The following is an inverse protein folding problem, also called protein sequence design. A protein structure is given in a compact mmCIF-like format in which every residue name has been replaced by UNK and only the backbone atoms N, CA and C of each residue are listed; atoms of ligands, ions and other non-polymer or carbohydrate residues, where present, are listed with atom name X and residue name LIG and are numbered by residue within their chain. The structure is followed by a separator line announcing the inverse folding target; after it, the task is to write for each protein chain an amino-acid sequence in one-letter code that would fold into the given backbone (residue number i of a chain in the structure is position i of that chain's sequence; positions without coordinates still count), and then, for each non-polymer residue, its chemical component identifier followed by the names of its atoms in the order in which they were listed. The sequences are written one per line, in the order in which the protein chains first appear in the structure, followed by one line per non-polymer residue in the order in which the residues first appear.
data_IF_727197557834
#
_entry.id   IF_727197557834
#
_cell.length_a   1.000
_cell.length_b   1.000
_cell.length_c   1.000
_cell.angle_alpha   90.00
_cell.angle_beta   90.00
_cell.angle_gamma   90.00
#
_symmetry.space_group_name_H-M   'P 1'
#
loop_
_entity.id
_entity.type
_entity.pdbx_description
1 polymer ?
#
# COMPACT_ATOMS: atom_id res chain seq x y z
N UNK A 1 -18.07 15.50 -53.10
CA UNK A 1 -18.12 14.18 -52.01
C UNK A 1 -17.77 12.90 -52.68
N UNK A 2 -16.55 12.12 -52.08
CA UNK A 2 -16.31 10.87 -51.91
C UNK A 2 -14.86 10.91 -51.32
N UNK A 3 -14.89 10.27 -50.07
CA UNK A 3 -13.95 10.00 -48.95
C UNK A 3 -13.42 8.66 -49.51
N UNK A 4 -11.70 8.49 -49.77
CA UNK A 4 -11.09 7.22 -49.79
C UNK A 4 -11.08 7.04 -48.52
N UNK A 5 -11.76 5.61 -48.12
CA UNK A 5 -11.51 5.02 -46.60
C UNK A 5 -10.19 4.01 -46.98
N UNK A 6 -9.19 4.66 -46.38
CA UNK A 6 -8.15 3.78 -45.81
C UNK A 6 -8.14 2.23 -45.35
N UNK A 7 -8.42 1.15 -45.09
CA UNK A 7 -8.54 0.33 -44.45
C UNK A 7 -7.69 -0.19 -43.90
N UNK A 8 -6.97 0.20 -42.46
CA UNK A 8 -5.87 0.11 -41.68
C UNK A 8 -6.54 -1.43 -41.68
N UNK A 9 -6.27 -2.71 -41.76
CA UNK A 9 -6.07 -3.94 -40.80
C UNK A 9 -4.90 -3.83 -39.25
N UNK A 10 -5.32 -3.16 -38.60
CA UNK A 10 -4.87 -3.60 -37.53
C UNK A 10 -4.68 -5.63 -36.81
N UNK A 11 -3.58 -6.40 -36.96
CA UNK A 11 -3.79 -7.52 -36.51
C UNK A 11 -3.78 -7.15 -34.87
N UNK A 12 -4.47 -7.00 -33.87
CA UNK A 12 -4.61 -6.89 -32.92
C UNK A 12 -4.09 -8.62 -32.52
N UNK A 13 -2.46 -8.52 -32.30
CA UNK A 13 -2.23 -9.80 -31.81
C UNK A 13 -3.13 -10.03 -30.03
N UNK A 14 -3.83 -11.15 -29.88
CA UNK A 14 -4.72 -11.68 -29.30
C UNK A 14 -3.44 -11.82 -27.88
N UNK A 15 -3.34 -10.49 -26.90
CA UNK A 15 -2.70 -11.20 -25.93
C UNK A 15 -2.80 -12.36 -25.35
N UNK A 16 -2.20 -13.37 -24.80
CA UNK A 16 -2.49 -14.80 -24.13
C UNK A 16 -3.29 -14.50 -23.02
N UNK A 17 -4.44 -15.04 -23.00
CA UNK A 17 -4.87 -14.58 -21.65
C UNK A 17 -4.35 -15.07 -20.82
N UNK A 18 -4.01 -14.37 -19.50
CA UNK A 18 -3.21 -14.60 -18.62
C UNK A 18 -4.02 -16.47 -17.43
N UNK A 19 -3.30 -16.92 -17.27
CA UNK A 19 -3.53 -18.04 -16.80
C UNK A 19 -3.95 -18.08 -15.52
N UNK A 20 -5.20 -18.11 -14.77
CA UNK A 20 -5.52 -18.16 -13.30
C UNK A 20 -4.49 -18.09 -12.73
N UNK A 21 -4.64 -17.18 -11.92
CA UNK A 21 -3.54 -17.43 -10.53
C UNK A 21 -3.99 -18.32 -9.61
N UNK A 22 -3.64 -19.79 -9.24
CA UNK A 22 -3.89 -20.11 -8.21
C UNK A 22 -4.12 -19.54 -6.90
N UNK A 23 -5.28 -20.02 -6.31
CA UNK A 23 -5.71 -19.26 -5.37
C UNK A 23 -4.84 -20.17 -3.75
N UNK A 24 -4.67 -19.75 -3.05
CA UNK A 24 -4.02 -20.20 -2.42
C UNK A 24 -4.98 -20.80 -1.07
N UNK A 25 -5.99 -20.58 -1.03
CA UNK A 25 -7.25 -21.19 -0.07
C UNK A 25 -8.13 -20.16 -0.50
N UNK A 26 -9.78 -20.97 -0.25
CA UNK A 26 -10.58 -20.00 -0.14
C UNK A 26 -10.14 -18.76 0.88
N UNK A 27 -10.25 -17.45 0.61
CA UNK A 27 -9.94 -16.28 1.16
C UNK A 27 -10.73 -16.07 2.19
N UNK A 28 -11.90 -15.91 1.64
CA UNK A 28 -13.01 -16.21 3.16
C UNK A 28 -12.64 -16.97 4.12
N UNK A 29 -12.18 -18.20 4.09
CA UNK A 29 -11.59 -18.99 5.00
C UNK A 29 -10.67 -18.60 5.87
N UNK A 30 -9.52 -18.20 5.13
CA UNK A 30 -8.49 -17.20 5.51
C UNK A 30 -8.58 -16.43 6.49
N UNK A 31 -9.22 -15.45 5.74
CA UNK A 31 -9.57 -14.16 6.80
C UNK A 31 -11.18 -14.49 8.14
N UNK A 32 -11.80 -15.26 7.98
CA UNK A 32 -12.40 -15.93 9.26
C UNK A 32 -11.54 -16.98 10.13
N UNK A 33 -10.37 -17.43 9.88
CA UNK A 33 -9.50 -17.55 10.74
C UNK A 33 -8.55 -16.38 11.56
N UNK A 34 -8.61 -15.90 10.66
CA UNK A 34 -7.81 -14.46 11.03
C UNK A 34 -8.48 -13.81 12.59
N UNK A 35 -9.86 -13.83 12.01
CA UNK A 35 -10.73 -12.88 12.63
C UNK A 35 -11.12 -13.70 13.87
N UNK A 36 -10.99 -14.91 14.20
CA UNK A 36 -11.32 -15.78 15.17
C UNK A 36 -10.03 -15.64 16.31
N UNK A 37 -8.90 -15.07 15.84
CA UNK A 37 -7.79 -15.07 17.02
C UNK A 37 -8.57 -13.19 17.21
N UNK A 38 -8.84 -12.45 16.82
CA UNK A 38 -8.92 -11.16 17.64
C UNK A 38 -9.73 -11.19 18.87
N UNK A 39 -9.16 -10.47 19.73
CA UNK A 39 -9.52 -10.43 21.39
C UNK A 39 -10.87 -10.20 21.56
N UNK A 40 -11.55 -9.22 20.30
CA UNK A 40 -12.76 -8.88 20.22
C UNK A 40 -13.73 -9.12 18.91
N UNK A 41 -14.53 -9.66 19.00
CA UNK A 41 -15.35 -9.96 17.73
C UNK A 41 -16.00 -9.11 17.15
N UNK A 42 -16.14 -7.84 17.80
CA UNK A 42 -16.67 -6.65 17.46
C UNK A 42 -16.61 -5.52 16.63
N UNK A 43 -14.60 -5.91 16.45
CA UNK A 43 -14.21 -4.85 16.05
C UNK A 43 -12.76 -5.83 15.58
N UNK A 44 -12.07 -5.15 14.27
CA UNK A 44 -10.62 -5.41 14.14
C UNK A 44 -9.68 -5.04 14.88
N UNK A 45 -9.32 -4.90 15.71
CA UNK A 45 -8.07 -4.45 16.58
C UNK A 45 -7.60 -5.78 17.32
N UNK A 46 -5.70 -5.80 16.59
CA UNK A 46 -5.42 -7.04 16.72
C UNK A 46 -4.64 -6.46 17.92
N UNK A 47 -4.27 -7.65 18.76
CA UNK A 47 -3.75 -7.08 19.89
C UNK A 47 -2.21 -7.43 19.89
N UNK A 48 -1.63 -7.03 20.80
CA UNK A 48 -0.35 -6.88 21.28
C UNK A 48 0.36 -8.27 21.17
N UNK A 49 1.13 -8.57 20.34
CA UNK A 49 2.72 -7.65 19.77
C UNK A 49 2.18 -6.76 18.63
N UNK A 50 1.04 -7.33 17.90
CA UNK A 50 0.83 -6.22 17.20
C UNK A 50 0.62 -4.62 16.97
N UNK A 51 0.89 -4.06 16.34
CA UNK A 51 0.72 -2.50 16.39
C UNK A 51 -0.80 -1.85 15.59
N UNK A 52 -1.23 -0.77 16.39
CA UNK A 52 -2.14 -0.15 16.28
C UNK A 52 -2.83 0.07 14.65
N UNK A 53 -1.71 0.29 13.77
CA UNK A 53 -1.74 0.73 12.54
C UNK A 53 -2.16 -0.93 11.38
N UNK A 54 -1.85 -1.46 11.85
CA UNK A 54 -1.65 -3.38 11.50
C UNK A 54 -3.14 -3.48 11.79
N UNK A 55 -3.68 -2.93 12.03
CA UNK A 55 -5.81 -3.26 12.17
C UNK A 55 -6.18 -2.31 11.19
N UNK A 56 -6.11 -1.02 10.93
CA UNK A 56 -6.32 -0.68 9.36
C UNK A 56 -5.87 -1.08 8.55
N UNK A 57 -4.87 -2.03 8.28
CA UNK A 57 -4.40 -2.89 7.13
C UNK A 57 -5.32 -3.94 7.25
N UNK A 58 -5.70 -4.50 8.20
CA UNK A 58 -6.63 -5.94 7.89
C UNK A 58 -7.83 -5.34 7.97
N UNK A 59 -8.49 -3.91 8.03
CA UNK A 59 -9.46 -3.51 7.57
C UNK A 59 -9.48 -3.40 6.00
N UNK A 60 -8.41 -2.65 5.92
CA UNK A 60 -8.52 -2.45 3.97
C UNK A 60 -8.49 -4.02 3.36
N UNK A 61 -7.73 -4.98 3.88
CA UNK A 61 -7.49 -6.28 3.45
C UNK A 61 -9.31 -7.22 3.64
N UNK A 62 -10.22 -6.57 4.40
CA UNK A 62 -11.09 -7.41 4.50
C UNK A 62 -12.17 -6.43 3.61
N UNK A 63 -11.76 -5.13 3.72
CA UNK A 63 -12.99 -4.18 2.23
C UNK A 63 -12.26 -4.84 0.49
N UNK A 64 -11.11 -4.96 0.20
CA UNK A 64 -10.58 -5.68 -0.86
C UNK A 64 -11.07 -7.01 -0.82
N UNK A 65 -10.84 -7.63 0.02
CA UNK A 65 -11.87 -9.15 -0.07
C UNK A 65 -13.16 -9.12 -0.26
N UNK A 66 -14.70 -8.11 0.55
CA UNK A 66 -15.81 -8.03 -0.19
C UNK A 66 -15.74 -7.22 -1.26
N UNK A 67 -15.16 -6.56 -1.77
CA UNK A 67 -15.50 -6.19 -3.17
C UNK A 67 -14.76 -7.07 -4.90
N UNK A 68 -13.54 -7.53 -4.21
CA UNK A 68 -13.08 -8.95 -5.23
C UNK A 68 -14.08 -9.84 -5.16
N UNK A 69 -14.93 -10.13 -4.07
CA UNK A 69 -15.76 -11.44 -3.94
C UNK A 69 -16.61 -10.86 -4.07
N UNK A 70 -17.07 -10.08 -4.09
CA UNK A 70 -19.32 -9.55 -4.50
C UNK A 70 -19.51 -10.23 -2.96
N UNK A 71 -18.93 -10.30 -1.70
CA UNK A 71 -19.24 -10.52 -0.25
C UNK A 71 -19.71 -9.35 0.41
N UNK A 72 -20.61 -9.25 1.34
CA UNK A 72 -20.85 -8.49 2.20
C UNK A 72 -20.79 -9.01 3.94
N UNK A 73 -20.17 -10.19 4.10
CA UNK A 73 -20.15 -10.47 5.39
C UNK A 73 -19.43 -10.15 6.23
N UNK A 74 -18.68 -9.33 6.56
CA UNK A 74 -17.50 -8.41 6.89
C UNK A 74 -18.05 -6.76 6.78
N UNK A 75 -18.72 -6.73 6.29
CA UNK A 75 -19.30 -5.19 6.31
C UNK A 75 -19.94 -4.08 7.57
N UNK A 76 -20.44 -5.48 8.08
CA UNK A 76 -21.22 -4.67 9.79
C UNK A 76 -19.85 -4.36 10.40
N UNK A 77 -18.54 -5.41 10.18
CA UNK A 77 -17.57 -5.20 11.44
C UNK A 77 -16.80 -4.51 11.14
N UNK A 78 -16.39 -4.28 9.44
CA UNK A 78 -15.57 -2.85 9.06
C UNK A 78 -16.17 -1.81 9.34
N UNK A 79 -17.53 -1.48 9.38
CA UNK A 79 -18.39 -0.33 9.70
C UNK A 79 -18.00 0.15 10.99
N UNK A 80 -18.50 -1.15 11.74
CA UNK A 80 -17.93 -0.84 13.63
C UNK A 80 -16.55 -0.25 13.94
N UNK A 81 -15.89 -0.71 13.04
CA UNK A 81 -14.38 -0.77 13.40
C UNK A 81 -14.27 0.94 12.95
N UNK A 82 -13.75 1.13 11.89
CA UNK A 82 -13.76 2.57 11.26
C UNK A 82 -14.24 3.64 12.17
N UNK A 83 -15.72 3.28 12.30
CA UNK A 83 -16.49 4.21 13.16
C UNK A 83 -15.77 4.89 14.79
N UNK A 84 -15.33 3.79 15.36
CA UNK A 84 -14.59 3.16 16.79
C UNK A 84 -13.76 4.41 16.56
N UNK A 85 -12.30 3.80 15.52
CA UNK A 85 -11.39 4.47 15.61
C UNK A 85 -11.53 6.22 14.97
N UNK A 86 -12.55 6.80 14.45
CA UNK A 86 -13.03 8.31 13.67
C UNK A 86 -12.41 9.54 14.74
N UNK A 87 -12.18 8.99 16.11
CA UNK A 87 -11.95 9.98 17.30
C UNK A 87 -13.19 11.30 16.99
N UNK A 88 -13.08 12.03 17.74
CA UNK A 88 -13.79 13.58 17.79
C UNK A 88 -13.59 14.07 16.48
N UNK A 89 -12.75 14.51 15.68
CA UNK A 89 -11.84 15.01 15.03
C UNK A 89 -12.56 14.45 13.63
N UNK A 90 -12.73 12.98 13.72
CA UNK A 90 -12.69 12.06 12.50
C UNK A 90 -11.68 12.29 11.58
N UNK A 91 -10.79 11.77 12.12
CA UNK A 91 -9.22 11.84 11.49
C UNK A 91 -8.12 10.89 12.45
N UNK A 92 -9.05 9.96 12.53
CA UNK A 92 -7.97 8.82 13.49
C UNK A 92 -6.72 9.24 14.19
N UNK A 93 -7.18 10.52 14.59
CA UNK A 93 -5.75 10.82 15.80
C UNK A 93 -5.92 10.39 17.47
N UNK A 94 -6.28 8.93 17.28
CA UNK A 94 -6.13 8.24 18.24
C UNK A 94 -4.77 8.20 19.31
N UNK A 95 -4.46 8.10 20.53
CA UNK A 95 -3.12 7.97 21.78
C UNK A 95 -2.54 7.16 20.68
N UNK A 96 -2.65 6.16 19.79
CA UNK A 96 -1.98 5.16 19.33
C UNK A 96 -1.43 5.70 17.66
N UNK A 97 -1.99 6.66 17.64
CA UNK A 97 -1.69 6.81 15.97
C UNK A 97 0.40 7.96 16.53
N UNK A 98 1.01 7.14 17.17
CA UNK A 98 1.94 8.06 17.08
C UNK A 98 3.00 8.30 16.26
N UNK A 99 2.66 8.04 14.80
CA UNK A 99 3.20 8.34 13.76
C UNK A 99 2.44 8.74 12.76
N UNK A 100 2.83 9.58 11.43
CA UNK A 100 2.22 9.90 9.91
C UNK A 100 1.84 8.55 9.26
N UNK A 101 2.53 7.59 9.28
CA UNK A 101 2.31 6.66 8.84
C UNK A 101 0.92 5.87 9.35
N UNK A 102 0.86 5.59 10.79
CA UNK A 102 0.12 5.11 11.29
C UNK A 102 -1.46 5.41 11.29
N UNK A 103 -1.58 6.58 11.27
CA UNK A 103 -2.87 7.47 10.88
C UNK A 103 -3.19 7.13 9.66
N UNK A 104 -1.97 7.62 8.60
CA UNK A 104 -2.44 7.06 6.75
C UNK A 104 -2.80 6.20 6.71
N UNK A 105 -2.44 4.53 7.60
CA UNK A 105 -3.18 3.32 7.19
C UNK A 105 -4.30 3.43 7.25
N UNK A 106 -4.62 3.98 8.35
CA UNK A 106 -6.29 3.76 8.39
C UNK A 106 -7.26 4.94 7.49
N UNK A 107 -6.58 6.07 7.20
CA UNK A 107 -7.27 6.96 6.16
C UNK A 107 -7.71 6.33 4.87
N UNK A 108 -6.22 5.28 4.63
CA UNK A 108 -6.64 4.66 3.41
C UNK A 108 -7.22 3.28 3.37
N UNK A 109 -7.73 3.12 4.70
CA UNK A 109 -8.57 1.66 4.95
C UNK A 109 -10.09 2.68 4.79
N UNK A 110 -10.22 3.75 5.17
CA UNK A 110 -11.81 4.73 4.97
C UNK A 110 -11.82 5.26 3.64
N UNK A 111 -11.01 5.38 2.80
CA UNK A 111 -10.85 5.54 1.01
C UNK A 111 -11.39 4.88 0.30
N UNK A 112 -10.52 3.29 0.64
CA UNK A 112 -10.99 2.01 0.00
C UNK A 112 -12.66 1.85 0.61
N UNK A 113 -13.46 1.93 1.40
CA UNK A 113 -14.67 1.77 2.23
C UNK A 113 -15.40 3.10 1.06
N UNK A 114 -14.94 4.53 0.90
CA UNK A 114 -15.67 4.93 0.45
C UNK A 114 -15.51 4.66 -1.65
N UNK A 115 -14.10 3.88 -2.34
CA UNK A 115 -13.97 4.07 -3.78
C UNK A 115 -15.23 2.16 -4.11
N UNK A 116 -15.08 1.76 -2.42
CA UNK A 116 -16.09 0.51 -2.61
C UNK A 116 -17.40 0.64 -2.75
N UNK A 117 -17.98 1.64 -2.04
CA UNK A 117 -19.25 1.90 -2.02
C UNK A 117 -20.06 1.42 -0.97
N UNK A 118 -18.80 1.41 0.22
CA UNK A 118 -19.62 0.58 1.57
C UNK A 118 -20.50 2.07 2.31
N UNK A 119 -21.82 1.17 2.14
CA UNK A 119 -22.90 1.95 3.23
C UNK A 119 -21.78 2.60 4.29
N UNK A 120 -21.78 4.32 4.51
CA UNK A 120 -21.79 4.80 5.99
C UNK A 120 -23.14 5.44 6.85
N UNK A 121 -23.09 4.77 7.85
CA UNK A 121 -24.49 5.34 8.35
C UNK A 121 -24.13 6.66 8.91
N UNK A 122 -22.85 7.39 9.49
CA UNK A 122 -22.78 8.40 10.30
C UNK A 122 -21.67 9.61 9.25
N UNK A 123 -20.72 9.31 9.40
CA UNK A 123 -19.71 10.19 8.63
C UNK A 123 -19.37 9.14 7.15
N UNK A 124 -19.69 9.92 6.74
CA UNK A 124 -18.86 10.03 4.73
C UNK A 124 -17.23 9.33 4.56
N UNK A 125 -17.20 7.90 4.20
CA UNK A 125 -15.97 7.45 4.58
C UNK A 125 -14.68 8.56 4.10
N UNK A 126 -14.78 8.76 2.72
CA UNK A 126 -14.04 10.44 2.57
C UNK A 126 -14.05 10.98 3.50
N UNK A 127 -14.56 11.40 3.96
CA UNK A 127 -14.66 13.14 5.43
C UNK A 127 -13.43 12.46 6.31
N UNK A 128 -13.58 10.88 6.55
CA UNK A 128 -12.09 10.76 7.42
C UNK A 128 -11.10 10.87 6.51
N UNK A 129 -10.74 10.30 5.30
CA UNK A 129 -9.97 10.02 4.42
C UNK A 129 -9.78 11.65 4.50
N UNK A 130 -10.21 12.52 3.84
CA UNK A 130 -10.05 14.01 3.93
C UNK A 130 -9.41 14.60 5.19
N UNK A 131 -9.79 14.47 6.16
CA UNK A 131 -9.51 14.96 6.80
C UNK A 131 -8.25 14.53 7.75
N UNK A 132 -7.59 13.22 7.76
CA UNK A 132 -6.67 12.99 7.61
C UNK A 132 -5.06 13.48 6.97
N UNK A 133 -5.59 13.63 6.03
CA UNK A 133 -5.34 14.69 4.46
C UNK A 133 -4.80 16.17 4.88
N UNK A 134 -5.91 16.36 5.06
CA UNK A 134 -5.74 17.91 5.48
C UNK A 134 -4.63 18.20 7.07
N UNK A 135 -4.81 17.07 8.16
CA UNK A 135 -3.57 16.64 9.05
C UNK A 135 -2.11 17.11 8.67
N UNK A 136 -2.09 16.39 8.09
CA UNK A 136 -0.47 15.70 7.49
C UNK A 136 0.05 16.40 6.38
N UNK A 137 -0.90 17.51 5.78
CA UNK A 137 -0.67 18.66 5.13
C UNK A 137 -0.14 19.96 5.87
N UNK A 138 -0.90 19.97 6.96
CA UNK A 138 -0.71 20.69 8.13
C UNK A 138 1.08 20.41 8.53
N UNK A 139 1.43 19.38 8.96
CA UNK A 139 2.39 19.01 9.37
C UNK A 139 4.03 18.39 8.46
N UNK A 140 3.43 18.92 7.16
CA UNK A 140 4.53 19.01 5.70
C UNK A 140 5.26 20.48 6.49
N UNK A 141 6.55 19.54 6.56
CA UNK A 141 7.55 20.72 7.15
C UNK A 141 8.83 20.88 6.20
N UNK A 142 8.77 22.13 5.71
CA UNK A 142 9.24 22.72 4.91
C UNK A 142 10.67 23.62 5.49
N UNK A 143 10.92 23.88 6.85
CA UNK A 143 12.11 24.41 7.49
C UNK A 143 13.22 23.45 7.22
N UNK A 144 13.71 22.37 7.18
CA UNK A 144 14.39 21.42 6.71
C UNK A 144 14.24 20.26 5.95
N UNK A 145 15.11 19.67 4.87
CA UNK A 145 15.50 19.20 4.11
C UNK A 145 14.06 19.19 2.65
N UNK A 146 14.02 21.14 2.62
CA UNK A 146 13.17 21.47 1.74
C UNK A 146 11.48 20.73 1.09
N UNK A 147 11.05 20.71 2.54
CA UNK A 147 10.11 19.81 3.01
C UNK A 147 10.13 18.25 3.45
N UNK A 148 8.91 17.75 3.21
CA UNK A 148 8.65 16.49 3.77
C UNK A 148 8.09 16.52 4.98
N UNK A 149 6.86 14.94 5.19
CA UNK A 149 6.26 14.76 6.52
C UNK A 149 7.21 14.03 7.34
N UNK A 150 7.66 14.00 8.98
CA UNK A 150 7.99 13.16 9.62
C UNK A 150 7.66 12.33 10.23
N UNK A 151 8.30 10.73 10.24
CA UNK A 151 7.75 9.51 10.91
C UNK A 151 6.46 10.10 12.01
N UNK A 152 7.38 10.58 13.14
CA UNK A 152 6.37 10.42 14.50
C UNK A 152 5.99 11.95 14.83
N UNK A 153 4.57 12.30 15.01
CA UNK A 153 3.71 13.41 15.31
C UNK A 153 4.23 14.67 16.41
N UNK A 154 5.03 13.76 17.55
CA UNK A 154 5.12 14.59 18.45
C UNK A 154 7.15 14.66 18.52
N UNK A 155 7.31 16.31 18.71
CA UNK A 155 8.61 16.30 19.18
C UNK A 155 9.70 15.67 20.48
N UNK A 156 8.93 15.19 21.11
CA UNK A 156 9.35 14.57 22.14
C UNK A 156 9.70 12.80 21.63
N UNK A 157 8.62 12.42 20.68
CA UNK A 157 9.11 10.86 20.26
C UNK A 157 10.60 10.65 19.25
N UNK A 158 10.89 9.34 20.01
CA UNK A 158 12.29 8.59 19.41
C UNK A 158 11.57 8.65 17.60
N UNK A 159 12.21 9.25 16.72
CA UNK A 159 11.89 9.23 15.39
C UNK A 159 11.74 10.36 14.86
N UNK A 160 11.38 11.64 15.80
CA UNK A 160 10.62 12.53 15.26
C UNK A 160 11.47 13.51 14.47
N UNK A 161 12.81 13.39 13.96
CA UNK A 161 13.67 13.92 13.08
C UNK A 161 14.05 12.98 11.80
N UNK A 162 13.54 11.40 12.04
CA UNK A 162 13.45 10.71 10.77
C UNK A 162 12.64 11.34 9.57
N UNK A 163 12.49 11.87 8.75
CA UNK A 163 11.59 11.83 7.30
C UNK A 163 11.24 10.33 6.84
N UNK A 164 10.81 9.54 7.77
CA UNK A 164 10.40 8.18 6.65
C UNK A 164 9.76 8.03 5.44
N UNK A 165 10.10 7.86 4.23
CA UNK A 165 9.22 7.56 3.21
C UNK A 165 8.11 6.89 3.68
N UNK A 166 7.89 5.69 3.97
CA UNK A 166 6.47 4.97 4.08
C UNK A 166 5.58 6.46 4.76
N UNK A 167 5.80 7.43 5.55
CA UNK A 167 4.77 8.62 5.94
C UNK A 167 4.74 9.01 4.71
N UNK A 168 5.35 9.94 3.99
CA UNK A 168 5.45 10.54 2.41
C UNK A 168 4.73 9.93 1.52
N UNK A 169 5.33 8.17 1.22
CA UNK A 169 4.42 7.29 0.49
C UNK A 169 2.88 7.19 0.38
N UNK A 170 2.86 7.04 1.88
CA UNK A 170 0.94 6.85 2.55
C UNK A 170 0.56 8.50 1.63
N UNK A 171 0.95 9.42 3.11
CA UNK A 171 0.33 10.66 2.38
C UNK A 171 0.28 11.23 0.79
N UNK A 172 1.44 10.67 -0.19
CA UNK A 172 1.31 10.71 -1.52
C UNK A 172 -0.20 9.73 -2.29
N UNK A 173 0.16 8.36 -1.72
CA UNK A 173 -1.19 7.56 -2.31
C UNK A 173 -2.58 8.14 -2.17
N UNK A 174 -2.50 8.45 -0.92
CA UNK A 174 -3.90 9.41 -0.07
C UNK A 174 -4.37 10.56 -0.97
N UNK A 175 -3.22 11.35 -1.38
CA UNK A 175 -3.46 12.44 -2.10
C UNK A 175 -4.20 12.51 -3.16
N UNK A 176 -3.42 11.20 -4.25
CA UNK A 176 -3.64 10.77 -5.24
C UNK A 176 -4.89 9.95 -5.45
N UNK A 177 -5.38 9.43 -4.25
CA UNK A 177 -6.23 8.46 -4.25
C UNK A 177 -7.52 9.67 -4.24
N UNK A 178 -7.45 10.63 -3.19
CA UNK A 178 -8.34 11.41 -3.28
C UNK A 178 -8.63 12.68 -4.03
N UNK A 179 -7.73 12.59 -4.96
CA UNK A 179 -7.87 13.69 -6.57
C UNK A 179 -8.23 12.96 -6.99
N UNK A 180 -8.09 11.46 -7.46
CA UNK A 180 -9.23 10.93 -8.35
C UNK A 180 -10.63 10.17 -7.63
N UNK A 181 -10.71 10.45 -6.53
CA UNK A 181 -11.98 9.95 -5.95
C UNK A 181 -13.15 11.42 -6.35
N UNK A 182 -12.35 12.29 -5.50
CA UNK A 182 -13.13 13.58 -5.77
C UNK A 182 -13.26 14.04 -7.00
N UNK A 183 -12.08 14.41 -7.57
CA UNK A 183 -11.82 15.20 -8.62
C UNK A 183 -11.02 16.86 -7.92
N UNK A 184 -10.44 16.23 -6.48
CA UNK A 184 -9.76 17.58 -6.11
C UNK A 184 -8.52 17.69 -6.32
N UNK A 185 -8.21 19.15 -7.15
CA UNK A 185 -6.79 19.31 -7.32
C UNK A 185 -6.42 19.62 -6.84
N UNK A 186 -6.24 20.24 -5.58
CA UNK A 186 -5.16 20.55 -4.50
C UNK A 186 -5.08 19.36 -3.95
N UNK A 187 -5.47 18.07 -3.98
CA UNK A 187 -4.88 16.86 -3.31
C UNK A 187 -4.07 16.70 -4.34
N UNK A 188 -4.00 16.31 -5.93
CA UNK A 188 -3.19 15.86 -7.15
C UNK A 188 -1.80 17.44 -6.83
N UNK A 189 -2.47 17.85 -6.89
CA UNK A 189 -0.78 18.80 -6.31
C UNK A 189 -0.28 18.69 -5.31
N UNK A 190 -0.62 17.91 -4.56
CA UNK A 190 0.07 17.51 -2.93
C UNK A 190 0.80 16.29 -3.59
N UNK A 191 0.11 15.56 -4.23
CA UNK A 191 0.39 13.97 -4.43
C UNK A 191 1.72 14.11 -5.41
N UNK A 192 1.69 14.88 -6.35
CA UNK A 192 2.95 15.84 -7.08
C UNK A 192 4.20 16.22 -6.53
N UNK A 193 3.71 17.17 -5.38
CA UNK A 193 4.61 17.79 -4.20
C UNK A 193 5.64 16.46 -3.20
N UNK A 194 4.58 15.80 -2.96
CA UNK A 194 4.95 14.39 -2.04
C UNK A 194 6.29 13.83 -2.92
N UNK A 195 5.68 13.07 -4.33
CA UNK A 195 6.72 12.53 -4.96
C UNK A 195 7.78 13.26 -5.43
N UNK A 196 7.83 14.54 -5.87
CA UNK A 196 9.02 15.19 -6.25
C UNK A 196 9.70 15.37 -4.86
N UNK A 197 9.38 15.52 -3.86
CA UNK A 197 10.26 15.83 -2.65
C UNK A 197 11.11 14.35 -2.34
N UNK A 198 10.31 13.97 -2.21
CA UNK A 198 10.93 12.02 -2.07
C UNK A 198 11.98 11.70 -3.09
N UNK A 199 12.17 12.02 -4.43
CA UNK A 199 13.30 11.86 -5.70
C UNK A 199 14.02 12.82 -5.07
N UNK A 200 13.82 14.15 -4.87
CA UNK A 200 15.25 15.26 -4.38
C UNK A 200 15.67 14.95 -3.57
N UNK A 201 15.29 14.48 -2.46
CA UNK A 201 15.89 14.09 -1.41
C UNK A 201 16.27 12.60 -1.13
N UNK A 202 16.82 12.19 -2.60
CA UNK A 202 17.18 10.60 -2.55
C UNK A 202 16.46 9.33 -2.05
N UNK A 203 15.52 9.44 -1.83
CA UNK A 203 15.09 8.18 -1.59
C UNK A 203 14.29 7.56 -2.28
N UNK A 204 14.13 7.76 -3.77
CA UNK A 204 13.81 7.17 -5.12
C UNK A 204 15.09 7.66 -5.67
N UNK A 205 15.65 6.10 -6.40
CA UNK A 205 16.40 5.91 -6.87
C UNK A 205 16.50 6.26 -8.55
N UNK A 206 17.06 6.31 -9.66
CA UNK A 206 16.61 6.46 -10.72
C UNK A 206 15.94 5.44 -11.35
N UNK A 207 16.74 4.39 -10.39
CA UNK A 207 16.08 3.00 -11.28
C UNK A 207 14.56 2.49 -10.26
N UNK A 208 14.40 3.60 -9.69
CA UNK A 208 13.13 3.16 -8.85
C UNK A 208 13.42 2.23 -8.03
N UNK A 209 14.43 2.03 -7.01
CA UNK A 209 14.52 1.95 -6.24
C UNK A 209 13.61 2.50 -4.65
N UNK A 210 13.53 2.39 -3.84
CA UNK A 210 12.69 3.11 -2.66
C UNK A 210 13.01 2.65 -1.52
N UNK A 211 14.17 4.05 -0.75
CA UNK A 211 15.28 3.50 0.40
C UNK A 211 14.13 4.34 1.53
N UNK A 212 14.41 3.68 2.84
CA UNK A 212 13.39 3.57 4.07
C UNK A 212 13.09 5.01 4.67
N UNK A 213 14.22 5.89 4.20
CA UNK A 213 14.24 7.84 5.17
C UNK A 213 15.44 8.26 5.14
N UNK A 214 15.40 9.35 6.03
CA UNK A 214 16.43 10.09 5.55
C UNK A 214 16.34 11.03 7.07
N UNK A 215 17.32 11.88 7.86
CA UNK A 215 17.44 12.41 9.14
C UNK A 215 17.64 14.08 8.47
N UNK A 216 16.22 14.49 9.43
CA UNK A 216 16.24 16.05 8.81
C UNK A 216 17.41 16.83 10.09
N UNK A 217 17.92 16.47 11.13
CA UNK A 217 18.81 16.76 11.72
C UNK A 217 20.11 16.70 11.18
N UNK A 218 20.21 15.83 10.47
CA UNK A 218 21.84 15.35 10.17
C UNK A 218 22.08 16.23 8.53
N UNK A 219 23.44 17.00 8.88
CA UNK A 219 24.05 17.90 8.06
C UNK A 219 23.37 19.30 7.50
N UNK A 220 24.45 20.13 6.98
CA UNK A 220 23.59 21.05 6.46
C UNK A 220 22.52 21.39 5.66
N UNK A 221 21.45 21.92 6.11
CA UNK A 221 19.80 21.62 5.49
C UNK A 221 18.92 20.38 5.34
N UNK A 222 19.72 19.56 6.22
CA UNK A 222 18.93 18.45 6.58
C UNK A 222 19.53 17.30 5.51
N UNK A 223 18.74 15.96 5.99
CA UNK A 223 18.19 14.75 4.99
C UNK A 223 19.96 14.66 4.15
N UNK A 224 20.80 14.57 4.85
CA UNK A 224 22.22 14.51 3.82
C UNK A 224 22.62 12.65 4.16
N UNK A 225 21.74 11.96 4.56
CA UNK A 225 21.83 10.45 5.05
C UNK A 225 20.67 9.80 4.80
N UNK A 226 20.78 9.18 3.78
CA UNK A 226 19.37 7.92 3.28
C UNK A 226 19.63 6.80 3.74
N UNK A 227 18.84 6.51 4.57
CA UNK A 227 18.75 5.06 4.91
C UNK A 227 18.71 4.35 3.81
N UNK A 228 19.67 3.53 3.14
CA UNK A 228 19.15 2.80 1.69
C UNK A 228 18.17 1.24 2.10
N UNK A 229 17.84 1.08 3.15
CA UNK A 229 17.27 0.20 3.81
C UNK A 229 15.88 0.13 2.78
N UNK A 230 15.65 -1.56 2.34
CA UNK A 230 14.78 -1.60 1.66
C UNK A 230 13.13 -2.42 1.91
N UNK A 231 12.11 -1.94 1.88
CA UNK A 231 11.03 -2.49 2.30
C UNK A 231 10.02 -2.56 1.19
N UNK A 232 9.14 -4.11 0.84
CA UNK A 232 8.33 -4.01 0.09
C UNK A 232 7.64 -3.20 -0.24
N UNK A 233 6.94 -2.56 0.69
CA UNK A 233 5.67 -1.80 1.31
C UNK A 233 6.29 -0.05 0.66
N UNK A 234 7.25 0.17 0.46
CA UNK A 234 7.56 1.41 0.28
C UNK A 234 7.88 1.39 -1.18
N UNK A 235 8.03 0.48 -2.15
CA UNK A 235 8.35 0.59 -3.38
C UNK A 235 6.55 0.50 -3.97
N UNK A 236 5.85 -0.77 -3.02
CA UNK A 236 4.42 -0.73 -3.38
C UNK A 236 3.14 0.75 -3.33
N UNK A 237 3.60 1.56 -2.37
CA UNK A 237 2.88 2.28 -2.13
C UNK A 237 3.20 3.39 -3.18
N UNK A 238 4.35 3.95 -3.65
CA UNK A 238 4.61 4.66 -4.99
C UNK A 238 3.85 3.90 -6.35
N UNK A 239 4.18 2.43 -5.93
CA UNK A 239 3.72 1.90 -7.59
C UNK A 239 1.81 2.31 -7.70
N UNK A 240 1.13 2.25 -6.21
CA UNK A 240 0.27 2.26 -6.46
C UNK A 240 -0.10 3.62 -6.43
N UNK A 241 -0.06 4.49 -6.27
CA UNK A 241 0.14 6.06 -6.04
C UNK A 241 0.37 6.83 -7.41
N UNK A 242 1.79 5.95 -7.89
CA UNK A 242 1.75 6.61 -9.40
C UNK A 242 0.34 6.19 -10.45
N UNK A 243 0.19 4.61 -10.35
CA UNK A 243 -1.16 4.35 -11.27
C UNK A 243 -2.01 4.95 -10.77
N UNK A 244 -2.24 5.43 -9.62
CA UNK A 244 -3.73 6.44 -9.41
C UNK A 244 -3.27 7.52 -10.42
N UNK A 245 -2.02 8.36 -10.56
CA UNK A 245 -2.15 9.67 -10.89
C UNK A 245 -1.89 9.60 -12.40
N UNK A 246 -1.60 8.40 -13.26
CA UNK A 246 -1.15 8.09 -14.30
C UNK A 246 -2.64 7.80 -14.60
N UNK A 247 -4.10 7.37 -14.29
CA UNK A 247 -5.39 7.31 -14.50
C UNK A 247 -5.90 8.52 -14.55
N UNK A 248 -5.96 9.02 -13.52
CA UNK A 248 -6.63 10.14 -13.01
C UNK A 248 -6.02 11.60 -13.79
N UNK A 249 -4.66 11.59 -14.27
CA UNK A 249 -4.29 12.93 -15.17
C UNK A 249 -3.96 12.68 -16.79
N UNK A 250 -3.67 11.08 -16.61
CA UNK A 250 -3.24 10.96 -18.62
C UNK A 250 -2.06 11.04 -18.98
N UNK A 251 -1.17 11.41 -17.83
CA UNK A 251 0.12 12.31 -17.92
C UNK A 251 1.16 10.91 -18.12
N UNK A 252 2.33 10.53 -19.20
CA UNK A 252 2.96 9.94 -19.30
C UNK A 252 4.47 9.45 -18.89
N UNK A 253 4.42 10.47 -17.90
CA UNK A 253 5.59 10.45 -16.60
C UNK A 253 4.55 9.45 -15.70
N UNK A 254 3.47 9.65 -14.88
CA UNK A 254 3.19 8.67 -14.58
C UNK A 254 2.89 7.15 -14.64
N UNK A 255 3.00 6.89 -15.36
CA UNK A 255 3.00 5.98 -16.52
C UNK A 255 4.01 4.91 -15.88
N UNK A 256 5.52 5.22 -16.60
CA UNK A 256 6.56 5.41 -16.90
C UNK A 256 7.19 5.24 -15.22
N UNK A 257 6.82 5.93 -14.50
CA UNK A 257 6.96 5.51 -13.29
C UNK A 257 6.15 4.96 -12.30
N UNK A 258 4.98 4.42 -12.90
CA UNK A 258 4.13 3.03 -11.94
C UNK A 258 5.28 2.06 -12.79
N UNK A 259 5.23 1.80 -13.86
CA UNK A 259 6.51 0.55 -14.53
C UNK A 259 7.58 0.41 -14.08
N UNK A 260 8.01 1.73 -13.54
CA UNK A 260 9.49 1.85 -12.62
C UNK A 260 9.60 0.91 -11.45
N UNK A 261 8.57 1.28 -10.81
CA UNK A 261 8.28 0.75 -9.36
C UNK A 261 7.79 -0.96 -9.53
N UNK A 262 7.19 -1.31 -10.04
CA UNK A 262 6.87 -2.52 -10.78
C UNK A 262 8.15 -3.11 -11.45
N UNK A 263 8.97 -2.61 -12.07
CA UNK A 263 10.06 -3.47 -12.51
C UNK A 263 10.95 -3.35 -10.97
N UNK A 264 10.97 -2.30 -10.29
CA UNK A 264 11.78 -2.55 -8.75
C UNK A 264 11.20 -2.90 -8.19
N UNK A 265 9.52 -3.80 -7.62
CA UNK A 265 9.09 -4.41 -6.77
C UNK A 265 9.34 -5.86 -7.28
N UNK A 266 10.06 -6.29 -9.00
CA UNK A 266 10.32 -7.37 -8.96
C UNK A 266 11.89 -7.90 -8.75
N UNK A 267 12.39 -6.98 -8.89
CA UNK A 267 13.86 -7.10 -9.07
C UNK A 267 14.45 -7.11 -7.48
N UNK A 268 13.77 -6.69 -6.54
CA UNK A 268 13.57 -6.56 -5.16
C UNK A 268 13.35 -7.37 -3.89
N UNK A 269 12.30 -7.91 -4.59
CA UNK A 269 11.21 -8.03 -3.58
C UNK A 269 10.63 -9.49 -3.93
N UNK A 270 10.81 -9.90 -5.08
CA UNK A 270 10.31 -11.69 -5.71
C UNK A 270 11.59 -12.02 -5.97
N UNK A 271 11.47 -13.58 -4.89
CA UNK A 271 12.95 -14.05 -5.07
C UNK A 271 12.28 -15.67 -4.89
N UNK A 272 12.91 -16.77 -5.87
CA UNK A 272 12.69 -17.95 -5.98
C UNK A 272 11.34 -18.26 -6.15
N UNK A 273 10.13 -17.32 -6.94
CA UNK A 273 8.82 -16.93 -7.30
C UNK A 273 8.10 -16.76 -5.84
N UNK A 274 8.42 -16.15 -4.54
CA UNK A 274 7.78 -15.70 -3.70
C UNK A 274 8.66 -14.02 -3.70
N UNK A 275 7.43 -13.48 -2.57
CA UNK A 275 7.64 -12.42 -1.62
C UNK A 275 8.59 -12.39 -0.93
N UNK A 276 9.43 -11.68 -0.79
CA UNK A 276 10.54 -11.43 0.02
C UNK A 276 11.36 -10.42 0.64
N UNK A 277 11.12 -9.95 1.81
CA UNK A 277 11.98 -9.23 2.85
C UNK A 277 13.70 -9.68 2.78
N UNK A 278 14.42 -8.81 1.64
CA UNK A 278 15.92 -9.18 1.57
C UNK A 278 16.68 -8.64 3.11
N UNK A 279 16.08 -7.66 4.29
CA UNK A 279 16.60 -7.92 5.34
C UNK A 279 16.71 -8.48 6.48
N UNK A 280 15.24 -9.19 6.17
CA UNK A 280 15.01 -10.59 7.57
C UNK A 280 14.33 -11.30 7.45
N UNK A 281 13.94 -11.85 5.89
CA UNK A 281 13.50 -13.55 5.71
C UNK A 281 14.25 -14.20 5.61
N UNK A 282 15.58 -14.03 5.09
CA UNK A 282 16.59 -14.85 5.15
C UNK A 282 17.35 -15.48 6.07
N UNK A 283 17.08 -14.81 7.43
CA UNK A 283 17.60 -15.23 9.04
C UNK A 283 16.06 -15.46 10.01
N UNK A 284 15.10 -15.34 9.29
CA UNK A 284 13.83 -15.09 10.07
C UNK A 284 14.09 -13.86 11.01
N UNK A 285 14.55 -12.95 11.21
CA UNK A 285 14.42 -12.08 12.03
C UNK A 285 13.79 -10.94 11.72
N UNK A 286 12.44 -11.09 11.20
CA UNK A 286 11.40 -9.86 10.40
C UNK A 286 10.85 -9.88 12.15
N UNK A 287 10.74 -8.55 12.47
CA UNK A 287 10.05 -8.30 13.41
C UNK A 287 8.23 -8.18 13.43
N UNK A 288 7.20 -7.83 14.02
CA UNK A 288 5.68 -7.73 13.41
C UNK A 288 4.98 -6.66 12.60
N UNK A 289 6.08 -5.71 12.15
CA UNK A 289 5.61 -5.16 11.26
C UNK A 289 6.01 -5.20 9.97
N UNK A 290 7.63 -5.78 9.88
CA UNK A 290 7.77 -6.17 8.94
C UNK A 290 7.33 -7.46 7.72
N UNK A 291 6.66 -8.49 8.91
CA UNK A 291 6.07 -9.58 8.58
C UNK A 291 4.97 -9.41 7.47
N UNK A 292 4.37 -7.68 7.65
CA UNK A 292 2.99 -7.67 7.21
C UNK A 292 2.92 -6.85 5.78
N UNK A 293 4.52 -6.45 5.36
CA UNK A 293 5.06 -5.55 4.49
C UNK A 293 4.41 -6.56 2.95
N UNK A 294 5.06 -7.59 2.48
CA UNK A 294 5.05 -8.28 1.83
C UNK A 294 3.57 -8.39 1.00
N UNK A 295 1.99 -8.49 2.44
CA UNK A 295 1.13 -8.32 1.91
C UNK A 295 0.57 -7.16 1.36
N UNK A 296 1.14 -5.80 1.47
CA UNK A 296 0.78 -4.18 1.27
C UNK A 296 1.12 -4.28 -0.12
N UNK A 297 2.11 -4.63 -0.53
CA UNK A 297 3.15 -4.90 -1.75
C UNK A 297 1.77 -5.70 -2.33
N UNK A 298 2.14 -7.06 -2.27
CA UNK A 298 0.58 -7.96 -2.95
C UNK A 298 -0.62 -7.13 -3.71
N UNK A 299 -1.31 -6.76 -2.25
CA UNK A 299 -2.69 -5.83 -2.41
C UNK A 299 -2.77 -4.46 -3.56
N UNK A 300 -1.64 -3.93 -3.44
CA UNK A 300 -1.18 -2.52 -4.77
C UNK A 300 -0.50 -2.74 -5.73
N UNK A 301 0.09 -4.11 -5.75
CA UNK A 301 0.45 -4.70 -7.30
C UNK A 301 -1.07 -5.51 -7.74
N UNK A 302 -2.11 -5.76 -7.38
CA UNK A 302 -3.72 -6.38 -7.70
C UNK A 302 -4.27 -4.91 -7.73
N UNK A 303 -4.29 -3.81 -7.28
CA UNK A 303 -4.94 -2.72 -7.59
C UNK A 303 -4.49 -2.03 -8.47
N UNK A 304 -2.74 -2.04 -8.89
CA UNK A 304 -2.35 -1.45 -10.03
C UNK A 304 -2.87 -2.23 -11.36
N UNK A 305 -3.13 -3.68 -11.07
CA UNK A 305 -3.26 -4.59 -12.50
C UNK A 305 -5.11 -3.92 -12.50
N UNK A 306 -5.64 -3.73 -11.61
CA UNK A 306 -7.03 -3.11 -11.73
C UNK A 306 -7.19 -1.49 -12.64
N UNK A 307 -5.98 -0.63 -12.15
CA UNK A 307 -5.93 0.44 -12.42
C UNK A 307 -5.59 1.00 -13.85
N UNK A 308 -4.43 0.54 -14.03
CA UNK A 308 -3.38 0.35 -14.97
C UNK A 308 -3.50 -0.75 -15.90
N UNK A 309 -4.18 -1.41 -16.96
CA UNK A 309 -4.46 -2.16 -17.85
C UNK A 309 -3.29 -2.72 -18.36
N UNK A 310 -2.30 -1.94 -18.78
CA UNK A 310 -1.26 -1.83 -19.62
C UNK A 310 -0.32 -3.01 -18.74
N UNK A 311 -0.34 -2.19 -17.67
CA UNK A 311 0.77 -3.36 -16.65
C UNK A 311 0.29 -4.58 -16.13
N UNK A 312 -1.10 -4.98 -16.73
CA UNK A 312 -1.89 -6.17 -16.09
C UNK A 312 -1.21 -7.22 -16.37
N UNK A 313 -0.64 -7.61 -17.29
CA UNK A 313 0.13 -8.89 -18.09
C UNK A 313 1.07 -9.22 -16.52
N UNK A 314 1.74 -7.99 -16.68
CA UNK A 314 3.17 -8.49 -15.89
C UNK A 314 2.79 -8.56 -14.63
N UNK A 315 1.77 -7.78 -14.05
CA UNK A 315 1.51 -8.18 -12.51
C UNK A 315 1.10 -9.30 -12.14
N UNK A 316 -0.24 -9.74 -13.15
CA UNK A 316 -0.62 -11.24 -12.71
C UNK A 316 0.39 -12.23 -13.51
N UNK A 317 1.26 -11.92 -14.01
CA UNK A 317 2.56 -13.13 -14.12
C UNK A 317 3.48 -13.32 -12.76
N UNK A 318 3.91 -11.91 -12.52
CA UNK A 318 4.08 -11.61 -11.41
C UNK A 318 3.56 -12.23 -10.20
N UNK A 319 2.20 -12.05 -9.81
CA UNK A 319 1.65 -12.48 -8.51
C UNK A 319 1.24 -14.36 -9.00
N UNK A 320 0.99 -14.63 -10.31
CA UNK A 320 0.46 -16.07 -10.41
C UNK A 320 2.03 -17.03 -10.33
N UNK A 321 3.81 -16.45 -10.58
CA UNK A 321 4.77 -17.17 -10.11
C UNK A 321 4.67 -17.12 -9.05
N UNK A 322 4.21 -15.94 -7.43
CA UNK A 322 4.02 -15.86 -5.83
C UNK A 322 3.20 -17.21 -5.97
N UNK A 323 1.92 -16.77 -6.33
CA UNK A 323 1.04 -18.10 -5.63
C UNK A 323 1.88 -19.79 -5.98
N UNK A 324 2.38 -19.81 -7.01
CA UNK A 324 2.72 -21.09 -7.41
C UNK A 324 4.30 -21.59 -6.68
N UNK A 325 4.91 -20.60 -6.50
CA UNK A 325 6.08 -20.38 -5.40
C UNK A 325 5.55 -21.16 -3.74
N UNK A 326 4.62 -20.37 -3.30
CA UNK A 326 4.00 -20.51 -2.12
C UNK A 326 3.35 -21.77 -1.79
N UNK A 327 2.96 -22.27 -2.88
CA UNK A 327 1.77 -23.72 -2.82
C UNK A 327 2.99 -24.43 -2.77
N UNK A 328 4.43 -24.61 -3.71
CA UNK A 328 5.24 -25.70 -3.57
C UNK A 328 6.37 -25.88 -2.04
N UNK A 329 6.64 -24.42 -1.63
CA UNK A 329 6.49 -24.58 -0.19
C UNK A 329 5.67 -25.24 1.19
N UNK A 330 4.28 -24.79 0.82
CA UNK A 330 3.91 -25.58 1.84
C UNK A 330 3.44 -27.08 1.50
N UNK A 331 3.74 -27.53 0.83
CA UNK A 331 3.69 -29.03 0.23
C UNK A 331 4.93 -29.27 0.68
N UNK A 332 6.05 -29.03 0.37
CA UNK A 332 7.72 -29.05 1.42
C UNK A 332 7.76 -29.31 2.35
N UNK A 333 6.57 -28.16 2.94
CA UNK A 333 7.04 -28.18 4.77
C UNK A 333 6.18 -28.99 5.65
N UNK A 334 5.35 -29.97 4.60
CA UNK A 334 4.38 -30.82 5.33
C UNK A 334 5.34 -32.14 5.17
N UNK A 335 5.97 -32.22 4.23
CA UNK A 335 6.78 -33.37 3.64
C UNK A 335 7.80 -33.24 4.67
N UNK A 336 8.40 -32.73 5.03
CA UNK A 336 9.64 -32.28 6.34
C UNK A 336 9.42 -32.58 7.71
N UNK A 337 8.05 -32.15 8.07
CA UNK A 337 7.01 -32.43 9.14
C UNK A 337 6.82 -33.46 9.28
N UNK A 338 6.54 -34.69 8.26
CA UNK A 338 6.39 -36.02 8.44
C UNK A 338 7.49 -37.01 8.96
N UNK A 339 8.34 -36.18 8.24
CA UNK A 339 9.87 -36.75 8.32
C UNK A 339 10.37 -36.86 9.92
N UNK A 340 9.72 -35.32 10.68
CA UNK A 340 10.48 -35.14 11.78
C UNK A 340 9.70 -36.04 12.82
N UNK A 341 7.89 -36.60 12.37
CA UNK A 341 7.33 -37.16 13.46
C UNK A 341 7.76 -39.03 13.34
N UNK A 342 8.89 -39.23 12.26
CA UNK A 342 9.07 -40.73 12.29
C UNK A 342 10.47 -41.16 12.40
N UNK A 343 11.52 -40.38 13.68
CA UNK A 343 12.23 -40.30 14.25
C UNK A 343 12.15 -40.11 15.98
#
# INVERSE_FOLDING_TARGET
MRHIRLVALSAAATLPTPKPIPILGDPSEIANVLLSKLPSQSQVLLPKPFWWWQSGTVVDSLLTLSHTTNTTTHNALITTTLLSQATGSNDFMTPDATGNDDQAWWSLAALSAAEYNLPSPSIPWNNLASNVFAAQKSRWDDTRCKGGIKWKIKPEDDGWHYKSTIANGLFFQLAARLGRYGNDGDALAWAEKSYDWTVSVGLISPEFDVFDGTDDAKGEGGCVDVNHDMWSYNVGVFLYGAAVMAEKTGEERWRKRARGFLDSAKRNFVKDGRLFEGKCDGDGSCDNDQVSFKAQLARWLGATAVILPELRGDVVEMLGQIAEGEMGESEAGKETNHELRNT
#
